data_IF_975729507718
#
_entry.id   IF_975729507718
#
_cell.length_a   1.000
_cell.length_b   1.000
_cell.length_c   1.000
_cell.angle_alpha   90.00
_cell.angle_beta   90.00
_cell.angle_gamma   90.00
#
_symmetry.space_group_name_H-M   'P 1'
#
loop_
_entity.id
_entity.type
_entity.pdbx_description
1 polymer ?
#
# COMPACT_ATOMS: atom_id res chain seq x y z
N UNK A 1 -0.58 1.02 3.72
CA UNK A 1 -0.85 -0.27 4.10
C UNK A 1 -1.85 -1.08 3.57
N UNK A 2 -1.73 -2.08 4.04
CA UNK A 2 -2.33 -3.52 3.20
C UNK A 2 -3.83 -4.25 4.24
N UNK A 3 -5.00 -4.18 4.52
CA UNK A 3 -5.72 -4.05 5.25
C UNK A 3 -6.71 -5.01 4.69
N UNK A 4 -6.94 -6.49 5.34
CA UNK A 4 -8.26 -7.02 4.54
C UNK A 4 -9.20 -6.97 5.88
N UNK A 5 -10.72 -6.91 5.66
CA UNK A 5 -11.96 -6.42 6.12
C UNK A 5 -11.90 -5.73 7.57
N UNK A 6 -10.67 -4.48 7.63
CA UNK A 6 -10.62 -3.35 8.33
C UNK A 6 -9.09 -3.85 9.30
N UNK A 7 -8.70 -5.08 9.24
CA UNK A 7 -7.59 -5.29 10.52
C UNK A 7 -5.90 -5.28 8.89
N UNK A 8 -5.08 -4.58 9.62
CA UNK A 8 -4.27 -4.05 9.16
C UNK A 8 -3.05 -5.71 9.41
N UNK A 9 -3.12 -6.20 8.07
CA UNK A 9 -2.20 -7.13 7.97
C UNK A 9 -0.37 -7.05 7.51
N UNK A 10 -0.51 -5.76 6.79
CA UNK A 10 0.99 -5.56 6.39
C UNK A 10 1.06 -4.25 5.99
N UNK A 11 1.87 -4.11 5.06
CA UNK A 11 2.18 -3.37 3.63
C UNK A 11 3.52 -3.50 3.36
N UNK A 12 3.74 -2.40 2.23
CA UNK A 12 4.92 -2.28 1.45
C UNK A 12 5.92 -0.92 1.71
N UNK A 13 7.13 -1.52 1.83
CA UNK A 13 8.38 0.01 1.57
C UNK A 13 8.74 -0.19 0.14
N UNK A 14 9.59 1.27 -0.02
CA UNK A 14 10.26 1.39 -1.47
C UNK A 14 11.67 1.94 -0.88
N UNK A 15 12.73 1.43 -1.81
CA UNK A 15 13.59 1.85 -1.05
C UNK A 15 14.71 2.30 -2.68
N UNK A 16 15.76 3.80 -2.93
CA UNK A 16 16.42 4.00 -4.17
C UNK A 16 17.27 4.55 -3.25
N UNK A 17 18.50 5.22 -4.45
CA UNK A 17 19.75 5.55 -4.13
C UNK A 17 19.45 7.05 -3.19
N UNK A 18 19.85 7.61 -2.01
CA UNK A 18 19.64 8.80 -1.29
C UNK A 18 19.58 10.08 -2.01
N UNK A 19 20.33 9.97 -3.19
CA UNK A 19 21.02 10.71 -3.96
C UNK A 19 20.15 11.00 -5.28
N UNK A 20 19.12 10.21 -5.63
CA UNK A 20 18.66 10.12 -6.93
C UNK A 20 17.48 11.66 -7.00
N UNK A 21 17.23 12.23 -7.87
CA UNK A 21 16.65 13.22 -7.60
C UNK A 21 15.02 12.64 -8.12
N UNK A 22 13.68 13.83 -7.86
CA UNK A 22 12.58 13.41 -8.39
C UNK A 22 11.94 13.73 -9.68
N UNK A 23 13.13 14.36 -10.14
CA UNK A 23 12.72 14.51 -11.81
C UNK A 23 13.41 13.58 -12.79
N UNK A 24 13.90 12.47 -12.17
CA UNK A 24 14.77 11.62 -12.77
C UNK A 24 14.66 9.90 -12.30
N UNK A 25 14.15 8.79 -13.25
CA UNK A 25 14.36 7.40 -12.63
C UNK A 25 15.55 7.32 -11.84
N UNK A 26 15.29 6.92 -10.74
CA UNK A 26 16.61 6.43 -10.02
C UNK A 26 17.29 5.08 -10.56
N UNK A 27 18.89 5.29 -10.36
CA UNK A 27 19.06 3.75 -10.88
C UNK A 27 18.79 2.77 -10.51
N UNK A 28 18.16 2.59 -9.15
CA UNK A 28 17.57 0.99 -8.67
C UNK A 28 16.62 1.91 -7.87
N UNK A 29 15.45 0.57 -7.62
CA UNK A 29 14.25 1.01 -6.63
C UNK A 29 14.12 -0.68 -6.26
N UNK A 30 13.96 -0.64 -5.09
CA UNK A 30 13.16 -1.83 -4.33
C UNK A 30 12.40 -1.85 -3.87
N UNK A 31 10.87 -2.69 -4.15
CA UNK A 31 10.35 -3.04 -3.42
C UNK A 31 9.85 -3.94 -2.30
N UNK A 32 10.10 -3.29 -0.96
CA UNK A 32 9.85 -4.56 0.03
C UNK A 32 8.15 -4.91 0.75
N UNK A 33 7.49 -6.34 0.77
CA UNK A 33 6.79 -5.75 1.54
C UNK A 33 6.71 -7.14 2.85
N UNK A 34 5.90 -6.69 3.85
CA UNK A 34 5.63 -7.40 4.93
C UNK A 34 3.92 -7.71 5.20
N UNK A 35 4.06 -8.95 4.86
CA UNK A 35 2.67 -9.38 5.04
C UNK A 35 2.34 -10.47 6.21
N UNK A 36 1.40 -10.58 7.23
CA UNK A 36 1.12 -11.04 8.72
C UNK A 36 0.61 -12.65 7.96
N UNK A 37 1.17 -13.37 7.70
CA UNK A 37 0.25 -14.87 7.16
C UNK A 37 -0.39 -15.44 8.34
N UNK A 38 0.19 -15.78 9.84
CA UNK A 38 -0.16 -16.31 10.90
C UNK A 38 -0.05 -15.63 11.84
N UNK A 39 -1.07 -15.82 13.21
CA UNK A 39 -1.69 -15.52 14.06
C UNK A 39 -0.74 -16.01 14.90
N UNK A 40 -0.15 -15.88 15.79
CA UNK A 40 0.46 -16.50 16.87
C UNK A 40 -0.47 -15.80 18.07
N UNK A 41 -1.00 -16.70 18.41
CA UNK A 41 -1.75 -16.50 19.78
C UNK A 41 -3.32 -17.20 20.04
N UNK A 42 -3.53 -18.35 21.04
CA UNK A 42 -5.08 -18.07 21.23
C UNK A 42 -5.33 -17.14 22.24
N UNK A 43 -5.62 -15.82 21.65
CA UNK A 43 -6.60 -14.33 22.54
C UNK A 43 -7.41 -13.90 21.41
N UNK A 44 -8.88 -14.44 22.00
CA UNK A 44 -10.01 -14.36 21.85
C UNK A 44 -9.89 -13.16 20.70
N UNK A 45 -10.70 -14.15 19.49
CA UNK A 45 -11.41 -12.78 19.13
C UNK A 45 -12.24 -11.56 18.85
N UNK A 46 -11.71 -10.51 19.39
CA UNK A 46 -12.47 -8.96 19.61
C UNK A 46 -11.64 -8.12 20.71
N UNK A 47 -10.31 -8.45 20.51
CA UNK A 47 -9.54 -7.93 21.49
C UNK A 47 -8.84 -6.74 20.54
N UNK A 48 -8.47 -7.13 19.40
CA UNK A 48 -7.99 -5.99 18.10
C UNK A 48 -8.55 -5.98 17.31
N UNK A 49 -9.96 -5.65 16.56
CA UNK A 49 -10.28 -5.60 15.64
C UNK A 49 -9.46 -5.07 14.64
N UNK A 50 -8.56 -4.10 14.43
CA UNK A 50 -7.71 -3.71 13.55
C UNK A 50 -6.55 -4.64 13.07
N UNK A 51 -6.30 -5.76 13.83
CA UNK A 51 -4.80 -6.27 13.79
C UNK A 51 -5.19 -7.96 13.38
N UNK A 52 -4.67 -7.86 12.19
CA UNK A 52 -5.35 -9.40 11.69
C UNK A 52 -4.42 -9.90 10.77
N UNK A 53 -4.20 -11.46 10.49
CA UNK A 53 -3.52 -12.13 9.77
C UNK A 53 -3.96 -13.24 8.54
N UNK A 54 -3.42 -13.32 7.35
CA UNK A 54 -4.14 -13.82 6.40
C UNK A 54 -5.16 -15.11 6.71
N UNK A 55 -4.44 -16.10 7.70
CA UNK A 55 -5.25 -17.46 7.97
C UNK A 55 -6.45 -16.78 8.79
N UNK A 56 -6.58 -15.87 9.61
CA UNK A 56 -7.10 -15.20 10.63
C UNK A 56 -8.56 -14.91 9.86
N UNK A 57 -8.10 -14.58 8.51
CA UNK A 57 -8.93 -14.12 7.44
C UNK A 57 -10.01 -14.75 6.11
N UNK A 58 -9.38 -16.50 6.77
CA UNK A 58 -10.34 -17.11 5.69
C UNK A 58 -9.10 -17.61 4.29
N UNK A 59 -7.90 -17.23 4.57
CA UNK A 59 -6.88 -17.34 3.66
C UNK A 59 -5.95 -18.81 4.02
N UNK A 60 -6.65 -19.97 4.81
CA UNK A 60 -6.24 -20.83 5.19
C UNK A 60 -5.48 -21.69 4.17
N UNK A 61 -4.98 -21.67 3.46
CA UNK A 61 -4.44 -22.43 1.97
C UNK A 61 -3.85 -21.41 1.13
N UNK A 62 -3.39 -20.03 1.47
CA UNK A 62 -2.59 -19.19 0.61
C UNK A 62 -1.19 -19.24 1.41
N UNK A 63 -0.67 -20.44 1.18
CA UNK A 63 1.02 -20.53 1.67
C UNK A 63 1.62 -19.32 1.14
N UNK A 64 2.51 -18.60 2.20
CA UNK A 64 3.67 -17.68 1.33
C UNK A 64 4.23 -17.71 -0.15
N UNK A 65 4.59 -19.12 -0.10
CA UNK A 65 5.08 -19.53 -1.75
C UNK A 65 4.17 -19.05 -2.87
N UNK A 66 2.34 -19.57 -2.56
CA UNK A 66 1.71 -18.80 -3.87
C UNK A 66 1.61 -17.96 -3.48
N UNK A 67 1.24 -16.96 -2.08
CA UNK A 67 1.18 -15.37 -2.41
C UNK A 67 2.35 -15.03 -3.17
N UNK A 68 3.56 -15.43 -3.14
CA UNK A 68 4.79 -14.73 -3.51
C UNK A 68 4.70 -15.19 -5.03
N UNK A 69 4.21 -15.80 -5.36
CA UNK A 69 3.71 -16.36 -7.12
C UNK A 69 2.83 -15.28 -7.58
N UNK A 70 1.77 -15.56 -7.08
CA UNK A 70 0.87 -14.67 -7.35
C UNK A 70 0.91 -13.03 -7.22
N UNK A 71 1.88 -12.52 -6.00
CA UNK A 71 1.78 -11.49 -6.16
C UNK A 71 3.37 -11.13 -7.52
N UNK A 72 4.40 -12.01 -7.40
CA UNK A 72 5.53 -11.78 -8.94
C UNK A 72 4.74 -11.50 -10.24
N UNK A 73 3.52 -12.15 -10.40
CA UNK A 73 2.91 -12.38 -11.62
C UNK A 73 2.03 -11.30 -11.48
N UNK A 74 1.11 -10.71 -10.74
CA UNK A 74 0.45 -9.29 -10.92
C UNK A 74 1.08 -7.89 -11.12
N UNK A 75 2.02 -8.22 -10.33
CA UNK A 75 3.23 -7.41 -10.71
C UNK A 75 4.06 -7.29 -11.74
N UNK A 76 3.95 -8.09 -12.59
CA UNK A 76 4.77 -8.39 -13.63
C UNK A 76 3.79 -7.31 -14.57
N UNK A 77 2.33 -7.87 -14.28
CA UNK A 77 1.26 -7.71 -15.86
C UNK A 77 0.88 -6.20 -14.82
N UNK A 78 0.93 -5.71 -13.78
CA UNK A 78 0.77 -3.91 -13.51
C UNK A 78 1.99 -3.33 -14.32
N UNK A 79 3.07 -4.03 -14.31
CA UNK A 79 4.67 -3.30 -14.82
C UNK A 79 3.64 -2.79 -16.45
N UNK A 80 3.80 -4.20 -16.75
CA UNK A 80 3.91 -4.34 -18.40
C UNK A 80 2.67 -3.22 -18.96
N UNK A 81 1.63 -2.87 -18.23
CA UNK A 81 0.27 -2.58 -18.49
C UNK A 81 0.31 -1.12 -18.54
N UNK A 82 1.66 -0.86 -17.18
CA UNK A 82 1.60 0.95 -17.16
C UNK A 82 3.51 1.16 -18.24
N UNK A 83 3.96 -0.08 -18.77
CA UNK A 83 4.34 0.17 -19.70
C UNK A 83 3.91 0.54 -21.19
N UNK A 84 2.66 0.01 -21.48
CA UNK A 84 2.12 -0.27 -22.38
C UNK A 84 0.99 1.36 -22.44
N UNK A 85 1.17 1.61 -21.11
CA UNK A 85 -0.33 2.89 -21.17
C UNK A 85 0.32 3.55 -20.10
N UNK A 86 -0.52 5.23 -20.52
CA UNK A 86 0.34 6.13 -19.70
C UNK A 86 -0.49 5.68 -17.99
N UNK A 87 1.06 6.17 -17.34
CA UNK A 87 0.73 5.88 -15.87
C UNK A 87 -0.92 6.22 -15.04
N UNK A 88 -1.63 7.48 -16.18
CA UNK A 88 -3.44 7.63 -15.17
C UNK A 88 -4.05 6.49 -15.49
N UNK A 89 -3.55 5.35 -16.56
CA UNK A 89 -4.48 3.97 -16.63
C UNK A 89 -4.16 3.05 -15.93
N UNK A 90 -3.55 2.71 -14.91
CA UNK A 90 -2.99 1.75 -14.29
C UNK A 90 -3.24 2.27 -12.50
N UNK A 91 -3.33 3.40 -12.50
CA UNK A 91 -4.09 4.68 -11.31
C UNK A 91 -5.03 4.48 -10.89
N UNK A 92 -6.37 4.33 -12.01
CA UNK A 92 -7.30 4.64 -11.72
C UNK A 92 -8.03 3.26 -10.70
N UNK A 93 -7.80 2.39 -10.61
CA UNK A 93 -7.52 0.95 -10.04
C UNK A 93 -7.31 1.49 -8.91
N UNK A 94 -6.13 1.57 -8.65
CA UNK A 94 -5.10 1.67 -7.44
C UNK A 94 -6.45 3.15 -6.31
N UNK A 95 -6.55 4.06 -7.03
CA UNK A 95 -7.29 5.27 -5.99
C UNK A 95 -8.68 3.82 -5.56
N UNK A 96 -9.30 3.75 -6.18
CA UNK A 96 -10.33 2.90 -6.00
C UNK A 96 -10.57 2.07 -4.74
N UNK A 97 -8.67 2.04 -4.23
CA UNK A 97 -8.82 0.69 -3.27
C UNK A 97 -8.44 1.50 -1.90
N UNK A 98 -8.52 3.57 -2.19
CA UNK A 98 -8.05 3.96 -1.21
C UNK A 98 -8.91 4.44 -0.18
N UNK A 99 -8.90 4.27 1.07
CA UNK A 99 -9.66 4.72 2.49
C UNK A 99 -9.90 5.90 2.42
N UNK A 100 -10.70 6.57 2.05
CA UNK A 100 -10.97 8.36 1.91
C UNK A 100 -11.93 8.83 2.48
N UNK A 101 -11.99 9.85 2.89
CA UNK A 101 -12.38 10.95 3.83
C UNK A 101 -13.82 11.08 2.88
N UNK A 102 -15.36 11.09 3.38
CA UNK A 102 -16.47 10.81 3.26
C UNK A 102 -16.47 12.38 2.62
N UNK A 103 -16.73 12.34 0.97
CA UNK A 103 -17.10 13.21 -0.10
C UNK A 103 -16.02 13.60 -0.50
N UNK A 104 -15.03 13.28 0.00
CA UNK A 104 -13.83 13.41 -1.08
C UNK A 104 -13.53 12.61 -2.52
N UNK A 105 -12.93 13.99 -3.42
CA UNK A 105 -12.79 12.94 -4.50
C UNK A 105 -11.26 13.25 -5.08
N UNK A 106 -10.71 11.68 -5.43
CA UNK A 106 -9.35 12.01 -4.58
C UNK A 106 -9.02 12.06 -6.43
N UNK A 107 -7.28 12.61 -6.64
CA UNK A 107 -6.32 12.18 -7.99
C UNK A 107 -5.47 12.46 -7.56
N UNK A 108 -4.39 11.51 -8.16
CA UNK A 108 -2.72 11.36 -8.50
C UNK A 108 -2.56 12.16 -9.34
N UNK A 109 -1.59 13.60 -8.86
CA UNK A 109 -1.02 14.13 -9.53
C UNK A 109 0.56 13.06 -10.01
N UNK A 110 0.97 13.66 -11.26
CA UNK A 110 2.37 13.01 -12.19
C UNK A 110 2.97 12.81 -11.21
N UNK A 111 3.22 13.16 -10.21
CA UNK A 111 4.55 12.57 -8.99
C UNK A 111 3.54 11.64 -8.38
N UNK A 112 2.83 11.15 -8.02
CA UNK A 112 2.41 10.25 -7.40
C UNK A 112 1.38 11.38 -5.77
N UNK A 113 1.57 12.21 -5.88
CA UNK A 113 0.74 12.96 -4.76
C UNK A 113 -0.62 12.31 -4.78
N UNK A 114 -1.19 12.32 -4.23
CA UNK A 114 -2.87 12.54 -3.63
C UNK A 114 -3.26 13.83 -3.42
N UNK A 115 -4.17 13.93 -4.55
CA UNK A 115 -5.35 15.14 -4.60
C UNK A 115 -6.18 15.31 -3.80
N UNK A 116 -6.65 15.81 -2.77
CA UNK A 116 -8.12 15.30 -2.31
C UNK A 116 -8.54 16.81 -2.70
N UNK A 117 -9.99 16.32 -3.21
CA UNK A 117 -10.81 17.71 -3.86
C UNK A 117 -12.03 17.59 -2.91
N UNK A 118 -12.71 18.82 -2.28
CA UNK A 118 -14.41 18.73 -2.43
C UNK A 118 -15.06 19.80 -2.69
N UNK A 119 -16.08 19.43 -2.73
CA UNK A 119 -17.37 20.76 -3.73
C UNK A 119 -17.04 21.96 -2.91
N UNK A 120 -16.79 22.79 -3.33
CA UNK A 120 -16.86 24.07 -3.06
C UNK A 120 -15.44 24.51 -2.94
N UNK A 121 -14.55 23.88 -2.58
CA UNK A 121 -13.35 23.99 -2.65
C UNK A 121 -12.36 24.65 -3.83
N UNK A 122 -11.59 25.70 -3.54
CA UNK A 122 -10.71 26.65 -4.29
C UNK A 122 -9.65 25.49 -4.89
N UNK A 123 -8.76 24.77 -4.32
CA UNK A 123 -7.82 24.24 -4.04
C UNK A 123 -7.64 23.09 -3.74
N UNK A 124 -6.61 22.01 -4.42
CA UNK A 124 -6.96 20.65 -3.15
C UNK A 124 -5.77 20.51 -2.53
N UNK A 125 -6.54 19.72 -1.23
CA UNK A 125 -5.43 19.22 -0.79
C UNK A 125 -4.14 18.53 -1.20
N UNK A 126 -3.02 18.59 -0.77
CA UNK A 126 -2.32 17.85 -1.14
C UNK A 126 -1.24 17.06 -0.29
N UNK A 127 -1.50 15.63 -0.62
CA UNK A 127 -0.51 14.82 0.52
C UNK A 127 0.81 14.03 -0.60
N UNK A 128 1.77 14.92 0.03
CA UNK A 128 2.92 14.04 -0.74
C UNK A 128 3.28 12.71 -0.33
N UNK A 129 3.68 11.95 -1.65
CA UNK A 129 3.91 10.52 -1.42
C UNK A 129 5.01 10.09 -1.08
N UNK A 130 6.47 11.06 -1.19
CA UNK A 130 7.34 10.95 -0.64
C UNK A 130 7.38 11.52 0.87
N UNK A 131 6.81 12.45 1.37
CA UNK A 131 6.07 12.09 3.00
C UNK A 131 5.73 11.10 3.64
N UNK A 132 4.45 10.40 2.77
CA UNK A 132 3.95 8.90 3.60
C UNK A 132 5.10 7.85 3.26
N UNK A 133 6.16 7.63 1.91
CA UNK A 133 7.13 6.80 1.89
C UNK A 133 8.48 6.49 3.46
N UNK A 134 8.51 7.79 4.06
CA UNK A 134 9.26 8.09 5.07
C UNK A 134 9.14 7.65 6.45
N UNK A 135 7.78 7.62 6.22
CA UNK A 135 7.00 7.13 7.65
C UNK A 135 5.98 6.31 7.48
N UNK A 136 6.08 4.77 6.95
CA UNK A 136 5.32 3.83 6.72
C UNK A 136 3.90 3.71 7.68
N UNK A 137 2.73 3.75 7.28
CA UNK A 137 1.77 3.76 8.62
C UNK A 137 1.62 2.66 9.17
N UNK A 138 2.01 1.79 8.11
CA UNK A 138 1.72 0.47 9.03
C UNK A 138 2.48 -0.38 10.07
N UNK A 139 3.98 0.42 9.87
CA UNK A 139 5.53 -0.27 10.21
C UNK A 139 5.52 0.33 11.97
N UNK A 140 6.07 -0.77 13.05
CA UNK A 140 6.63 -0.94 13.99
C UNK A 140 7.93 -0.69 13.96
N UNK A 141 8.44 0.58 14.44
CA UNK A 141 9.67 0.61 14.54
C UNK A 141 10.32 -0.34 15.43
N UNK A 142 9.81 -0.68 16.24
CA UNK A 142 10.38 -1.74 17.48
C UNK A 142 10.55 -3.17 17.08
N UNK A 143 9.17 -3.72 16.43
CA UNK A 143 8.89 -5.01 16.18
C UNK A 143 9.80 -5.26 14.70
N UNK A 144 9.38 -4.20 13.88
CA UNK A 144 10.07 -4.50 12.28
C UNK A 144 8.60 -4.72 11.54
N UNK A 145 7.99 -5.07 12.28
CA UNK A 145 6.18 -6.10 11.34
C UNK A 145 5.13 -4.85 11.58
N UNK A 146 4.51 -5.44 11.29
CA UNK A 146 2.95 -4.85 11.46
C UNK A 146 2.53 -4.15 12.55
N UNK A 147 1.98 -2.68 12.88
CA UNK A 147 1.70 -2.35 13.80
C UNK A 147 0.54 -3.33 14.60
N UNK A 148 0.05 -3.22 15.97
CA UNK A 148 -0.96 -3.61 16.87
C UNK A 148 -1.72 -2.86 17.17
#
# INVERSE_FOLDING_TARGET
AVHVDGGLIGGGRLAWPADAPETEPPGWLVFGASIRTIGLGEREAGLFPLVAALDQEGFEDAGSERLLESFARHLMVAIDAWRANEFASVTRSYVDHLTLPKGALPALDSNGDLLLTWRGQKAADRHSLRAALAVPSWLDPATGGPRR
#
